data_IF_375072133862
#
_entry.id   IF_375072133862
#
_cell.length_a   1.000
_cell.length_b   1.000
_cell.length_c   1.000
_cell.angle_alpha   90.00
_cell.angle_beta   90.00
_cell.angle_gamma   90.00
#
_symmetry.space_group_name_H-M   'P 1'
#
loop_
_entity.id
_entity.type
_entity.pdbx_description
1 polymer ?
#
# COMPACT_ATOMS: atom_id res chain seq x y z
N UNK A 1 39.74 36.74 18.46
CA UNK A 1 40.59 36.11 17.79
C UNK A 1 40.74 35.08 18.99
N UNK A 2 40.26 33.45 18.68
CA UNK A 2 41.62 32.54 19.40
C UNK A 2 40.57 30.96 18.79
N UNK A 3 41.38 30.28 18.60
CA UNK A 3 41.77 29.12 17.70
C UNK A 3 40.82 28.10 17.93
N UNK A 4 40.00 27.39 17.34
CA UNK A 4 40.26 26.13 17.23
C UNK A 4 40.66 25.01 18.15
N UNK A 5 40.17 23.64 18.54
CA UNK A 5 40.63 22.47 18.44
C UNK A 5 39.68 21.26 17.85
N UNK A 6 39.65 20.92 16.51
CA UNK A 6 38.97 19.28 16.45
C UNK A 6 40.09 18.70 16.39
N UNK A 7 39.59 17.62 16.74
CA UNK A 7 40.54 15.88 16.48
C UNK A 7 38.66 15.09 16.05
N UNK A 8 39.38 14.87 14.83
CA UNK A 8 38.77 13.80 13.76
C UNK A 8 39.46 11.66 15.05
N UNK A 9 38.52 11.13 14.16
CA UNK A 9 39.56 9.26 14.63
C UNK A 9 37.84 8.75 14.55
N UNK A 10 37.91 7.31 13.55
CA UNK A 10 38.51 6.89 12.90
C UNK A 10 37.61 6.22 11.99
N UNK A 11 37.95 6.01 10.78
CA UNK A 11 37.01 4.81 9.91
C UNK A 11 37.55 3.36 10.13
N UNK A 12 36.36 2.48 10.46
CA UNK A 12 37.21 1.31 9.90
C UNK A 12 36.23 0.43 9.37
N UNK A 13 37.04 0.31 8.27
CA UNK A 13 36.57 -1.07 7.34
C UNK A 13 36.53 -2.74 7.44
N UNK A 14 35.39 -2.90 7.68
CA UNK A 14 35.06 -4.10 7.94
C UNK A 14 34.54 -5.39 6.31
N UNK A 15 35.73 -5.92 5.69
CA UNK A 15 35.41 -6.58 5.06
C UNK A 15 35.45 -8.26 5.44
N UNK A 16 34.28 -8.58 5.93
CA UNK A 16 34.45 -10.37 5.83
C UNK A 16 32.63 -10.99 5.56
N UNK A 17 32.75 -11.46 4.58
CA UNK A 17 31.67 -12.76 4.50
C UNK A 17 32.11 -13.60 2.71
N UNK A 18 32.82 -14.77 2.98
CA UNK A 18 32.77 -15.28 2.33
C UNK A 18 32.00 -16.43 2.12
N UNK A 19 31.12 -16.71 1.09
CA UNK A 19 30.88 -18.22 0.39
C UNK A 19 30.01 -18.60 1.21
N UNK A 20 28.86 -19.05 0.66
CA UNK A 20 27.86 -20.06 1.08
C UNK A 20 26.23 -20.34 0.04
N UNK A 21 26.27 -20.29 -1.10
CA UNK A 21 25.73 -20.83 -1.85
C UNK A 21 25.69 -22.16 -2.70
N UNK A 22 25.85 -23.22 -1.56
CA UNK A 22 25.42 -24.55 -3.06
C UNK A 22 24.15 -25.06 -3.04
N UNK A 23 23.44 -24.77 -4.21
CA UNK A 23 22.10 -25.56 -4.10
C UNK A 23 21.06 -24.71 -5.27
N UNK A 24 21.55 -24.63 -6.51
CA UNK A 24 20.92 -24.83 -8.02
C UNK A 24 20.56 -26.15 -8.94
N UNK A 25 19.92 -26.86 -8.53
CA UNK A 25 19.81 -28.11 -9.33
C UNK A 25 20.36 -27.91 -11.02
N UNK A 26 21.44 -28.67 -11.12
CA UNK A 26 21.86 -28.82 -12.79
C UNK A 26 20.98 -30.66 -12.99
N UNK A 27 19.81 -30.62 -13.33
CA UNK A 27 19.33 -31.91 -13.74
C UNK A 27 18.92 -31.15 -14.61
N UNK A 28 20.03 -32.23 -16.01
CA UNK A 28 19.29 -32.10 -17.64
C UNK A 28 17.73 -32.90 -17.47
N UNK A 29 17.07 -32.03 -17.92
CA UNK A 29 15.90 -32.38 -18.66
C UNK A 29 15.94 -33.54 -19.96
N UNK A 30 15.85 -34.43 -19.52
CA UNK A 30 15.75 -35.37 -20.78
C UNK A 30 14.63 -35.83 -21.79
N UNK A 31 14.37 -35.17 -22.54
CA UNK A 31 13.38 -34.79 -22.89
C UNK A 31 13.30 -36.34 -24.24
N UNK A 32 14.14 -37.16 -24.12
CA UNK A 32 14.20 -38.19 -25.37
C UNK A 32 13.79 -39.52 -24.41
N UNK A 33 12.77 -39.78 -23.88
CA UNK A 33 12.34 -40.94 -23.78
C UNK A 33 11.24 -41.29 -23.91
N UNK A 34 10.49 -40.63 -24.86
CA UNK A 34 8.75 -40.70 -24.93
C UNK A 34 8.58 -41.28 -26.35
N UNK A 35 9.96 -41.43 -27.13
CA UNK A 35 9.17 -42.14 -28.27
C UNK A 35 10.04 -43.63 -28.41
N UNK A 36 9.73 -44.98 -27.67
CA UNK A 36 9.78 -46.03 -28.16
C UNK A 36 8.56 -46.73 -28.44
N UNK A 37 8.78 -46.46 -30.02
CA UNK A 37 7.53 -47.49 -30.42
C UNK A 37 7.78 -48.91 -30.72
N UNK A 38 7.93 -49.85 -30.46
CA UNK A 38 7.28 -50.63 -31.34
C UNK A 38 6.07 -51.77 -31.05
N UNK A 39 5.00 -51.93 -32.14
CA UNK A 39 4.89 -53.06 -32.62
C UNK A 39 3.15 -53.51 -32.07
N UNK A 40 2.04 -53.51 -33.07
CA UNK A 40 1.25 -54.41 -33.03
C UNK A 40 0.40 -55.16 -32.50
N UNK A 41 0.02 -55.60 -31.36
CA UNK A 41 -1.04 -56.12 -30.66
C UNK A 41 -2.15 -56.35 -30.82
N UNK A 42 -2.63 -57.04 -31.76
CA UNK A 42 -3.99 -57.46 -31.76
C UNK A 42 -4.81 -57.61 -30.44
N UNK A 43 -5.81 -56.73 -29.60
CA UNK A 43 -6.97 -57.36 -29.00
C UNK A 43 -7.89 -56.55 -28.32
N UNK A 44 -9.36 -57.32 -28.32
CA UNK A 44 -10.51 -56.89 -28.39
C UNK A 44 -11.34 -55.95 -27.53
N UNK A 45 -12.45 -55.37 -27.95
CA UNK A 45 -12.92 -54.11 -27.85
C UNK A 45 -13.40 -54.39 -26.52
N UNK A 46 -12.51 -53.85 -25.60
CA UNK A 46 -13.35 -53.20 -24.23
C UNK A 46 -13.82 -51.62 -24.04
N UNK A 47 -14.97 -51.32 -24.00
CA UNK A 47 -15.55 -50.00 -24.10
C UNK A 47 -15.04 -49.07 -22.76
N UNK A 48 -14.28 -48.49 -23.11
CA UNK A 48 -13.80 -47.33 -22.10
C UNK A 48 -14.72 -46.20 -20.99
N UNK A 49 -14.34 -46.41 -19.66
CA UNK A 49 -15.36 -45.56 -18.80
C UNK A 49 -14.80 -43.71 -19.42
N UNK A 50 -16.12 -43.47 -19.49
CA UNK A 50 -16.36 -42.18 -19.95
C UNK A 50 -15.71 -41.14 -19.13
N UNK A 51 -14.61 -40.89 -19.18
CA UNK A 51 -13.48 -39.66 -18.27
C UNK A 51 -14.59 -38.10 -18.45
N UNK A 52 -14.86 -37.88 -16.95
CA UNK A 52 -15.66 -36.89 -17.55
C UNK A 52 -13.92 -35.91 -17.04
N UNK A 53 -13.92 -35.07 -18.36
CA UNK A 53 -13.21 -33.79 -18.14
C UNK A 53 -13.32 -32.77 -16.67
N UNK A 54 -12.67 -32.57 -16.07
CA UNK A 54 -12.52 -31.83 -14.96
C UNK A 54 -12.40 -30.46 -15.86
N UNK A 55 -13.62 -29.67 -15.97
CA UNK A 55 -13.56 -28.36 -16.23
C UNK A 55 -12.37 -27.45 -15.54
N UNK A 56 -11.12 -26.90 -16.48
CA UNK A 56 -9.68 -26.12 -16.05
C UNK A 56 -10.49 -25.29 -14.87
N UNK A 57 -10.36 -24.96 -13.38
CA UNK A 57 -10.94 -23.84 -13.17
C UNK A 57 -10.89 -22.44 -13.36
N UNK A 58 -12.09 -22.07 -13.90
CA UNK A 58 -11.74 -20.44 -13.99
C UNK A 58 -11.10 -19.74 -13.47
N UNK A 59 -10.47 -19.11 -13.42
CA UNK A 59 -9.43 -18.20 -13.49
C UNK A 59 -10.13 -17.00 -13.21
N UNK A 60 -10.86 -16.13 -12.21
CA UNK A 60 -11.17 -15.66 -12.21
C UNK A 60 -10.37 -14.19 -12.04
N UNK A 61 -10.39 -13.28 -13.45
CA UNK A 61 -9.41 -12.31 -13.54
C UNK A 61 -9.83 -11.53 -12.97
N UNK A 62 -9.06 -11.64 -11.77
CA UNK A 62 -9.51 -10.09 -11.01
C UNK A 62 -9.20 -8.79 -11.85
N UNK A 63 -11.09 -8.12 -11.29
CA UNK A 63 -10.79 -7.10 -12.41
C UNK A 63 -10.09 -5.55 -11.93
N UNK A 64 -9.29 -4.79 -12.95
CA UNK A 64 -8.21 -4.09 -12.82
C UNK A 64 -8.71 -3.06 -12.06
N UNK A 65 -8.16 -2.46 -11.19
CA UNK A 65 -8.55 -1.06 -10.11
C UNK A 65 -8.91 -0.01 -11.14
N UNK A 66 -10.18 -0.10 -10.52
CA UNK A 66 -10.75 0.98 -11.28
C UNK A 66 -10.57 2.62 -10.80
N UNK A 67 -9.70 3.35 -12.03
CA UNK A 67 -8.75 4.67 -11.14
C UNK A 67 -9.77 6.12 -10.98
N UNK A 68 -11.06 6.04 -11.95
CA UNK A 68 -12.03 6.80 -11.48
C UNK A 68 -13.03 7.27 -9.76
N UNK A 69 -12.59 5.45 -9.30
CA UNK A 69 -12.75 5.23 -8.12
C UNK A 69 -12.27 6.14 -6.89
N UNK A 70 -10.33 5.73 -6.93
CA UNK A 70 -10.09 6.10 -6.47
C UNK A 70 -9.83 8.50 -6.29
N UNK A 71 -9.69 8.48 -7.83
CA UNK A 71 -9.93 10.05 -7.94
C UNK A 71 -11.11 10.29 -7.35
N UNK A 72 -12.05 9.98 -7.31
CA UNK A 72 -13.66 10.28 -6.75
C UNK A 72 -14.03 9.95 -5.36
N UNK A 73 -12.75 9.32 -4.72
CA UNK A 73 -12.47 9.22 -3.17
C UNK A 73 -11.75 10.52 -2.79
N UNK A 74 -11.37 11.26 -3.89
CA UNK A 74 -10.18 12.27 -3.04
C UNK A 74 -10.95 13.06 -2.43
N UNK A 75 -10.66 13.59 -1.53
CA UNK A 75 -11.10 15.29 -0.99
C UNK A 75 -10.53 16.44 -2.15
N UNK A 76 -10.93 17.34 -2.12
CA UNK A 76 -11.62 18.25 -3.20
C UNK A 76 -11.38 19.95 -2.40
N UNK A 77 -10.80 21.09 -3.13
CA UNK A 77 -10.95 22.26 -2.19
C UNK A 77 -11.89 22.74 -1.80
N UNK A 78 -13.60 22.11 -2.03
CA UNK A 78 -14.75 22.57 -1.10
C UNK A 78 -14.78 21.31 -0.05
N UNK A 79 -14.04 20.68 0.16
CA UNK A 79 -14.24 19.45 1.12
C UNK A 79 -13.14 20.21 2.22
N UNK A 80 -12.15 20.72 2.16
CA UNK A 80 -11.21 21.46 2.89
C UNK A 80 -11.06 22.42 3.21
N UNK A 81 -11.92 23.54 2.64
CA UNK A 81 -12.12 25.02 2.63
C UNK A 81 -12.24 25.70 3.56
N UNK A 82 -13.14 25.03 4.80
CA UNK A 82 -13.23 25.41 6.45
C UNK A 82 -12.16 25.44 7.20
N UNK A 83 -11.17 24.54 6.67
CA UNK A 83 -9.35 24.31 7.59
C UNK A 83 -8.99 25.70 7.09
N UNK A 84 -9.26 26.68 6.07
CA UNK A 84 -8.63 27.90 5.47
C UNK A 84 -7.35 27.88 4.55
N UNK A 85 -7.27 26.45 4.45
CA UNK A 85 -6.09 26.01 3.04
C UNK A 85 -6.36 26.31 1.87
N UNK A 86 -5.18 26.32 0.80
CA UNK A 86 -5.14 26.85 -0.57
C UNK A 86 -4.53 25.27 -0.95
N UNK A 87 -5.15 25.09 -2.23
CA UNK A 87 -4.19 24.42 -3.05
C UNK A 87 -2.49 24.87 -3.16
N UNK A 88 -1.91 23.60 -2.94
CA UNK A 88 -0.34 23.53 -2.67
C UNK A 88 0.56 21.92 -3.30
N UNK A 89 2.06 22.61 -4.08
CA UNK A 89 2.49 21.89 -4.24
C UNK A 89 3.34 21.34 -2.88
N UNK A 90 3.29 19.81 -2.64
CA UNK A 90 4.26 18.93 -1.80
C UNK A 90 3.82 17.98 -1.61
N UNK A 91 4.39 16.93 -0.96
CA UNK A 91 3.94 15.62 -0.76
C UNK A 91 4.19 15.43 0.91
N UNK A 92 3.57 15.89 1.46
CA UNK A 92 3.75 15.21 3.44
C UNK A 92 4.02 14.13 3.46
N UNK A 93 5.36 13.99 3.91
CA UNK A 93 6.56 12.66 3.85
C UNK A 93 5.58 12.01 5.38
N UNK A 94 5.15 10.58 5.31
CA UNK A 94 4.29 10.18 6.22
C UNK A 94 4.50 8.27 6.22
N UNK A 95 3.29 8.04 6.41
CA UNK A 95 2.76 6.30 6.26
C UNK A 95 2.81 6.20 4.71
N UNK A 96 2.39 7.73 4.17
CA UNK A 96 1.78 7.11 2.48
C UNK A 96 2.74 6.59 1.74
N UNK A 97 4.40 6.47 1.64
CA UNK A 97 5.40 6.21 1.39
C UNK A 97 5.66 4.39 1.15
N UNK A 98 4.65 4.09 2.88
CA UNK A 98 5.24 2.92 3.05
C UNK A 98 4.15 1.65 2.53
N UNK A 99 2.85 2.19 2.27
CA UNK A 99 1.77 1.64 1.21
C UNK A 99 2.13 0.52 0.12
N UNK A 100 1.84 -0.47 0.38
CA UNK A 100 1.69 -1.89 -0.81
C UNK A 100 1.61 -1.00 -2.23
N UNK A 101 2.14 -1.47 -2.91
CA UNK A 101 1.71 -1.05 -4.87
C UNK A 101 0.52 -1.38 -5.08
N UNK A 102 0.08 0.22 -5.71
CA UNK A 102 -1.69 0.24 -6.26
C UNK A 102 -1.16 1.04 -7.06
N UNK A 103 -2.85 1.46 -7.64
CA UNK A 103 -2.80 2.62 -8.40
C UNK A 103 -3.27 3.69 -7.50
N UNK A 104 -2.61 4.81 -7.65
CA UNK A 104 -2.30 5.31 -6.80
C UNK A 104 -2.72 7.24 -7.47
N UNK A 105 -3.19 8.24 -6.18
CA UNK A 105 -3.47 9.44 -6.68
C UNK A 105 -3.90 10.28 -5.68
N UNK A 106 -3.16 11.67 -5.83
CA UNK A 106 -2.93 12.22 -4.54
C UNK A 106 -3.19 14.00 -5.02
N UNK A 107 -3.59 14.98 -4.12
CA UNK A 107 -3.96 15.65 -3.73
C UNK A 107 -3.50 16.97 -1.83
N UNK A 108 -3.14 18.14 -2.67
CA UNK A 108 -1.95 18.52 -1.39
C UNK A 108 -2.76 20.04 -1.60
N UNK A 109 -2.62 20.44 -0.35
CA UNK A 109 -2.96 21.93 0.49
C UNK A 109 -1.89 22.73 1.50
N UNK A 110 -1.76 23.82 1.37
CA UNK A 110 -0.71 24.42 2.29
C UNK A 110 -1.95 25.34 3.25
N UNK A 111 -1.76 25.24 4.78
CA UNK A 111 -2.34 26.39 5.41
C UNK A 111 -1.41 27.64 5.36
N UNK A 112 -1.74 29.36 5.38
CA UNK A 112 -1.00 29.87 5.74
C UNK A 112 -0.31 30.49 6.41
N UNK A 113 0.27 29.00 7.97
CA UNK A 113 1.11 29.04 8.37
C UNK A 113 2.45 27.98 7.72
N UNK A 114 2.07 27.61 6.95
CA UNK A 114 3.44 26.73 6.28
C UNK A 114 3.07 25.39 6.85
N UNK A 115 1.98 24.47 7.49
CA UNK A 115 1.42 23.69 7.60
C UNK A 115 1.27 23.05 6.15
N UNK A 116 1.49 21.98 6.10
CA UNK A 116 1.12 21.39 5.12
C UNK A 116 -0.21 19.92 5.16
N UNK A 117 -0.83 19.80 4.38
CA UNK A 117 -1.98 18.85 3.99
C UNK A 117 -2.40 17.99 2.94
N UNK A 118 -1.48 16.18 2.88
CA UNK A 118 -1.54 15.48 1.85
C UNK A 118 -2.91 14.68 2.16
N UNK A 119 -3.67 14.34 0.65
CA UNK A 119 -4.16 13.16 0.87
C UNK A 119 -4.20 12.69 -0.32
N UNK A 120 -3.98 11.17 0.03
CA UNK A 120 -3.90 9.97 -0.94
C UNK A 120 -4.49 9.07 -1.48
N UNK A 121 -5.44 8.62 -2.21
CA UNK A 121 -6.31 7.58 -2.42
C UNK A 121 -5.89 6.40 -3.12
N UNK A 122 -5.58 5.12 -2.44
CA UNK A 122 -5.03 3.70 -3.09
C UNK A 122 -6.03 2.95 -3.65
N UNK A 123 -5.96 2.31 -5.12
CA UNK A 123 -6.97 1.18 -5.39
C UNK A 123 -6.40 0.05 -5.54
N UNK A 124 -6.49 -1.22 -4.78
CA UNK A 124 -5.99 -2.24 -5.06
C UNK A 124 -6.68 -3.34 -5.98
N UNK A 125 -5.92 -4.18 -6.49
CA UNK A 125 -6.38 -4.79 -7.79
C UNK A 125 -6.56 -6.80 -6.75
N UNK A 126 -6.03 -6.81 -6.39
CA UNK A 126 -5.63 -8.36 -5.37
C UNK A 126 -5.90 -8.20 -4.47
N UNK A 127 -6.23 -7.39 -3.44
CA UNK A 127 -6.31 -7.57 -2.02
C UNK A 127 -7.13 -6.60 -1.31
N UNK A 128 -7.48 -6.44 -0.32
CA UNK A 128 -8.54 -5.67 0.12
C UNK A 128 -7.73 -4.08 0.94
N UNK A 129 -8.39 -3.40 1.05
CA UNK A 129 -8.01 -2.35 1.89
C UNK A 129 -7.66 -2.09 3.26
N UNK A 130 -8.87 -2.95 3.74
CA UNK A 130 -8.47 -3.38 5.23
C UNK A 130 -7.64 -4.31 5.52
N UNK A 131 -6.98 -4.91 4.70
CA UNK A 131 -6.03 -6.66 4.96
C UNK A 131 -4.67 -5.25 5.19
N UNK A 132 -4.16 -4.27 3.98
CA UNK A 132 -3.28 -3.20 3.62
C UNK A 132 -3.42 -1.98 5.00
N UNK A 133 -4.11 -2.06 5.52
CA UNK A 133 -4.54 -1.28 6.69
C UNK A 133 -4.55 -1.79 8.09
N UNK A 134 -4.73 -2.95 8.14
CA UNK A 134 -4.34 -3.92 9.71
C UNK A 134 -2.92 -4.23 9.53
N UNK A 135 -2.47 -4.30 8.53
CA UNK A 135 -0.92 -4.80 8.02
C UNK A 135 0.13 -3.49 8.25
N UNK A 136 -0.12 -2.29 7.85
CA UNK A 136 0.43 -1.25 8.18
C UNK A 136 0.63 -0.64 9.79
N UNK A 137 2.50 -0.71 9.38
CA UNK A 137 2.86 0.08 10.55
C UNK A 137 3.52 1.43 9.78
N UNK A 138 3.08 2.33 10.77
CA UNK A 138 4.03 3.43 10.53
C UNK A 138 4.69 3.73 11.62
N UNK A 139 5.64 4.77 11.39
CA UNK A 139 6.52 4.99 12.51
C UNK A 139 5.88 6.16 13.22
N UNK A 140 6.25 6.45 14.28
CA UNK A 140 5.73 7.20 15.46
C UNK A 140 4.81 6.59 16.92
N UNK A 141 3.88 7.30 17.08
CA UNK A 141 3.47 6.61 18.34
C UNK A 141 1.84 6.69 17.68
N UNK A 142 1.41 5.78 18.10
CA UNK A 142 -0.25 4.91 17.64
C UNK A 142 -1.27 6.23 17.95
N UNK A 143 -2.05 6.76 17.30
CA UNK A 143 -3.48 7.66 18.00
C UNK A 143 -4.85 7.26 17.99
N UNK A 144 -5.26 7.07 19.11
CA UNK A 144 -6.58 6.43 18.82
C UNK A 144 -7.54 7.61 17.91
N UNK A 145 -8.22 7.10 17.02
CA UNK A 145 -9.53 7.87 16.23
C UNK A 145 -10.81 7.58 16.64
N UNK A 146 -11.82 8.48 16.59
CA UNK A 146 -13.07 8.02 17.04
C UNK A 146 -13.34 6.97 15.59
N UNK A 147 -14.34 6.03 16.31
CA UNK A 147 -15.44 5.29 15.18
C UNK A 147 -15.71 5.81 14.45
N UNK A 148 -15.66 5.62 12.46
CA UNK A 148 -16.56 6.18 11.63
C UNK A 148 -16.83 5.38 11.29
N UNK A 149 -18.17 5.76 11.13
CA UNK A 149 -19.68 4.42 10.47
C UNK A 149 -18.85 4.10 8.83
N UNK A 150 -19.44 3.04 8.39
CA UNK A 150 -18.94 2.68 7.11
C UNK A 150 -17.46 2.20 6.76
N UNK A 151 -16.70 1.93 8.05
CA UNK A 151 -15.34 2.11 7.81
C UNK A 151 -15.25 0.78 8.74
N UNK A 152 -14.25 -0.31 8.18
CA UNK A 152 -13.94 -1.83 8.81
C UNK A 152 -12.61 -1.38 9.52
N UNK A 153 -11.73 -0.78 9.26
CA UNK A 153 -10.19 -0.33 9.59
C UNK A 153 -10.20 1.16 9.40
N UNK A 154 -9.74 1.48 10.54
CA UNK A 154 -8.99 3.04 10.69
C UNK A 154 -7.69 2.58 11.81
N UNK A 155 -6.55 3.56 11.51
CA UNK A 155 -5.74 3.56 11.96
C UNK A 155 -4.83 5.05 11.77
N UNK A 156 -3.95 6.08 13.24
CA UNK A 156 -3.52 6.74 13.10
C UNK A 156 -2.36 6.61 13.70
N UNK A 157 -1.35 7.17 13.80
CA UNK A 157 0.31 7.71 14.06
C UNK A 157 0.56 9.09 13.65
N UNK A 158 1.70 9.11 14.63
CA UNK A 158 1.93 10.70 14.67
C UNK A 158 3.44 10.55 15.10
N UNK A 159 4.18 11.41 14.11
CA UNK A 159 5.79 10.92 14.25
C UNK A 159 6.20 12.70 14.40
N UNK A 160 6.76 13.16 15.87
CA UNK A 160 6.79 14.69 15.49
C UNK A 160 5.79 15.27 15.36
N UNK A 161 5.91 16.42 14.73
CA UNK A 161 4.48 17.24 14.01
C UNK A 161 3.62 17.08 12.84
N UNK A 162 4.09 15.20 12.37
CA UNK A 162 3.76 15.40 11.26
C UNK A 162 2.62 14.17 11.83
N UNK A 163 1.67 13.79 11.09
CA UNK A 163 0.30 12.36 11.73
C UNK A 163 -0.17 12.05 10.38
N UNK A 164 -0.44 11.04 10.11
CA UNK A 164 -0.62 10.19 9.25
C UNK A 164 -1.86 9.25 9.57
N UNK A 165 -2.63 9.11 8.92
CA UNK A 165 -4.23 8.86 9.74
C UNK A 165 -4.63 7.76 8.01
N UNK A 166 -5.00 6.49 8.17
CA UNK A 166 -5.05 5.71 7.32
C UNK A 166 -6.73 5.01 7.36
N UNK A 167 -7.52 4.65 6.25
CA UNK A 167 -8.87 4.31 6.62
C UNK A 167 -9.15 3.45 5.17
N UNK A 168 -9.74 2.74 5.37
CA UNK A 168 -10.03 1.46 4.63
C UNK A 168 -11.65 1.27 4.08
N UNK A 169 -11.65 0.62 2.49
CA UNK A 169 -13.44 0.38 2.54
C UNK A 169 -13.20 -0.49 1.15
N UNK A 170 -13.33 -1.84 1.11
CA UNK A 170 -13.34 -2.77 0.20
C UNK A 170 -11.92 -2.30 -0.21
N UNK A 171 -11.32 -2.58 -1.87
CA UNK A 171 -10.20 -2.21 -1.98
C UNK A 171 -9.45 -0.96 -2.23
N UNK A 172 -10.41 -0.20 -1.41
CA UNK A 172 -9.67 1.23 -1.66
C UNK A 172 -9.14 1.40 -0.07
N UNK A 173 -7.73 2.51 -0.03
CA UNK A 173 -7.02 2.57 1.20
C UNK A 173 -7.25 4.62 0.70
N UNK A 174 -7.83 5.29 1.77
CA UNK A 174 -7.43 6.63 1.84
C UNK A 174 -6.47 7.04 3.18
N UNK A 175 -5.46 7.77 3.37
CA UNK A 175 -4.72 8.23 3.58
C UNK A 175 -4.25 9.42 3.20
N UNK A 176 -4.17 9.68 4.80
CA UNK A 176 -3.93 11.43 5.04
C UNK A 176 -2.89 11.96 6.04
N UNK A 177 -2.13 13.07 5.46
CA UNK A 177 -0.74 13.19 6.24
C UNK A 177 -1.41 14.70 6.25
N UNK A 178 -0.98 14.77 7.36
CA UNK A 178 -1.06 16.12 7.96
C UNK A 178 0.37 16.88 9.13
N UNK A 179 0.99 17.72 8.19
CA UNK A 179 2.28 18.18 8.77
C UNK A 179 1.78 19.86 9.73
N UNK A 180 2.26 20.03 10.60
CA UNK A 180 1.37 20.94 11.39
C UNK A 180 3.01 21.83 12.06
N UNK A 181 2.66 22.86 12.77
CA UNK A 181 3.82 23.50 14.04
C UNK A 181 4.19 22.79 14.97
N UNK A 182 3.00 21.73 15.66
CA UNK A 182 3.44 21.25 16.85
C UNK A 182 2.54 19.34 16.71
N UNK A 183 2.74 18.72 17.58
CA UNK A 183 1.82 17.30 17.51
C UNK A 183 0.50 17.03 17.79
N UNK A 184 0.13 18.16 18.78
CA UNK A 184 -1.45 18.58 18.81
C UNK A 184 -1.84 19.80 17.97
N UNK A 185 -1.91 20.36 17.48
CA UNK A 185 -1.84 21.28 16.01
C UNK A 185 -2.25 19.75 14.68
N UNK A 186 -1.30 18.83 14.74
CA UNK A 186 -1.18 18.12 13.48
C UNK A 186 -2.72 16.87 13.61
N UNK A 187 -2.81 16.18 15.35
CA UNK A 187 -3.66 16.02 15.70
C UNK A 187 -5.35 15.68 15.24
N UNK A 188 -4.92 17.34 15.88
CA UNK A 188 -6.22 17.64 16.37
C UNK A 188 -6.69 17.97 14.48
N UNK A 189 -6.15 18.19 13.54
CA UNK A 189 -6.54 18.35 12.33
C UNK A 189 -6.49 17.31 11.37
N UNK A 190 -5.89 16.02 11.92
CA UNK A 190 -6.54 14.54 11.34
C UNK A 190 -7.42 14.29 11.70
N UNK A 191 -7.83 14.29 12.93
CA UNK A 191 -9.53 14.27 13.94
C UNK A 191 -10.17 14.82 12.94
N UNK A 192 -9.92 16.82 13.03
CA UNK A 192 -11.01 17.16 12.35
C UNK A 192 -11.45 16.52 10.56
N UNK A 193 -10.36 16.31 9.92
CA UNK A 193 -10.30 16.53 8.61
C UNK A 193 -10.63 14.74 8.62
N UNK A 194 -10.62 13.32 9.13
CA UNK A 194 -11.12 12.53 9.00
C UNK A 194 -12.64 12.10 8.99
N UNK A 195 -13.39 12.23 9.16
CA UNK A 195 -15.01 12.64 8.60
C UNK A 195 -15.50 13.14 7.16
N UNK A 196 -14.16 14.20 6.75
CA UNK A 196 -14.55 14.49 5.44
C UNK A 196 -14.05 13.25 4.41
N UNK A 197 -12.58 12.49 5.33
CA UNK A 197 -12.34 11.66 4.11
C UNK A 197 -13.08 10.26 4.40
N UNK A 198 -13.91 9.51 5.41
CA UNK A 198 -14.58 9.02 5.38
C UNK A 198 -15.98 9.16 4.24
N UNK A 199 -16.31 10.72 4.66
CA UNK A 199 -17.41 10.82 3.56
C UNK A 199 -17.05 10.28 2.04
N UNK A 200 -16.02 10.64 1.70
CA UNK A 200 -15.85 10.46 0.29
C UNK A 200 -15.26 9.28 0.30
N UNK A 201 -14.37 8.30 0.90
CA UNK A 201 -14.40 7.32 0.71
C UNK A 201 -15.64 6.07 0.53
N UNK A 202 -16.74 6.57 1.48
CA UNK A 202 -18.02 5.55 2.12
C UNK A 202 -19.09 5.12 0.49
N UNK A 203 -18.65 7.38 -0.20
CA UNK A 203 -19.41 7.37 -1.27
C UNK A 203 -19.25 6.16 -2.37
N UNK A 204 -17.76 5.68 -2.54
CA UNK A 204 -17.64 4.51 -3.43
C UNK A 204 -18.26 3.64 -3.03
N UNK A 205 -18.62 2.90 -4.38
CA UNK A 205 -19.65 1.18 -4.17
C UNK A 205 -18.55 0.38 -3.88
#
# INVERSE_FOLDING_TARGET
MRRRQVPAVAVLVGLGALAGLAGCGNRPNNLETYYDDPAPGTSAPVAPPVSRAVAPPVVSSSAAPDPRRAEAALLSDPDVAEEGVAPGSGRVSGCLSGLAAGERTSVSWVYPSGSALTHEVTAYADRSGEDVVAGTQCAGAEVSLPPQPGIAVQRAWCEGSTCAVLVAKGNLVSALSVAASTPARAQDAAKRLLPKVVAKLTAQP
#
